data_IF_007588055431
#
_entry.id   IF_007588055431
#
_cell.length_a   1.000
_cell.length_b   1.000
_cell.length_c   1.000
_cell.angle_alpha   90.00
_cell.angle_beta   90.00
_cell.angle_gamma   90.00
#
_symmetry.space_group_name_H-M   'P 1'
#
loop_
_entity.id
_entity.type
_entity.pdbx_description
1 polymer ?
#
# COMPACT_ATOMS: atom_id res chain seq x y z
N UNK A 1 31.06 31.56 20.43
CA UNK A 1 29.89 31.39 20.77
C UNK A 1 29.26 31.06 19.56
N UNK A 2 29.34 32.17 18.33
CA UNK A 2 28.68 32.46 17.38
C UNK A 2 28.78 31.46 16.07
N UNK A 3 29.72 30.94 16.17
CA UNK A 3 30.70 29.86 15.03
C UNK A 3 29.77 28.42 14.97
N UNK A 4 29.81 28.42 16.34
CA UNK A 4 29.27 27.00 17.03
C UNK A 4 27.50 26.73 16.61
N UNK A 5 27.10 27.54 16.57
CA UNK A 5 25.04 28.07 16.28
C UNK A 5 24.99 28.01 14.64
N UNK A 6 26.17 28.26 14.28
CA UNK A 6 26.06 27.94 12.68
C UNK A 6 26.32 26.43 12.22
N UNK A 7 27.12 26.05 12.72
CA UNK A 7 27.37 24.76 12.33
C UNK A 7 26.51 23.84 12.64
N UNK A 8 25.35 24.20 13.75
CA UNK A 8 24.23 23.24 13.94
C UNK A 8 23.29 23.64 13.08
N UNK A 9 22.97 24.65 12.96
CA UNK A 9 21.93 24.87 11.29
C UNK A 9 22.29 24.69 10.09
N UNK A 10 23.60 24.07 9.63
CA UNK A 10 24.32 23.75 8.95
C UNK A 10 24.27 22.02 8.86
N UNK A 11 23.98 21.20 10.17
CA UNK A 11 23.61 20.08 10.41
C UNK A 11 22.10 19.39 10.30
N UNK A 12 21.77 19.31 9.12
CA UNK A 12 20.13 18.44 8.56
C UNK A 12 19.03 19.32 8.82
N UNK A 13 18.42 20.44 8.22
CA UNK A 13 17.27 19.87 8.34
C UNK A 13 16.78 18.42 8.45
N UNK A 14 15.82 18.08 9.51
CA UNK A 14 15.58 16.92 9.56
C UNK A 14 15.19 16.24 8.07
N UNK A 15 16.05 15.06 7.54
CA UNK A 15 16.35 14.50 6.49
C UNK A 15 14.31 13.86 6.12
N UNK A 16 13.70 14.56 5.26
CA UNK A 16 12.14 14.62 5.48
C UNK A 16 12.14 13.33 4.77
N UNK A 17 11.18 12.60 5.98
CA UNK A 17 10.98 11.33 6.60
C UNK A 17 10.11 11.28 4.84
N UNK A 18 10.06 10.18 4.26
CA UNK A 18 10.13 9.19 2.79
C UNK A 18 9.53 7.96 2.79
N UNK A 19 8.29 7.95 2.54
CA UNK A 19 7.73 6.42 2.44
C UNK A 19 7.59 5.78 1.05
N UNK A 20 7.47 4.71 1.12
CA UNK A 20 8.06 4.20 -0.65
C UNK A 20 6.42 3.27 -0.71
N UNK A 21 6.07 3.46 -2.08
CA UNK A 21 5.38 2.40 -2.33
C UNK A 21 5.88 1.60 -3.71
N UNK A 22 5.32 0.39 -3.74
CA UNK A 22 6.07 -0.35 -5.31
C UNK A 22 4.82 -1.14 -5.73
N UNK A 23 4.52 -0.40 -7.02
CA UNK A 23 3.19 -1.56 -7.04
C UNK A 23 3.93 -2.12 -8.88
N UNK A 24 3.08 -2.97 -9.13
CA UNK A 24 3.47 -3.43 -10.27
C UNK A 24 3.03 -3.07 -11.59
N UNK A 25 2.99 -3.30 -12.19
CA UNK A 25 2.37 -2.82 -13.97
C UNK A 25 2.91 -3.64 -15.16
N UNK A 26 2.25 -4.72 -14.92
CA UNK A 26 2.45 -6.06 -15.93
C UNK A 26 4.03 -5.91 -15.87
N UNK A 27 4.98 -6.13 -16.76
CA UNK A 27 6.09 -5.96 -17.02
C UNK A 27 7.38 -5.56 -15.92
N UNK A 28 6.76 -4.15 -15.61
CA UNK A 28 7.09 -3.55 -15.02
C UNK A 28 7.14 -3.32 -13.87
N UNK A 29 7.39 -2.29 -12.67
CA UNK A 29 6.98 -2.05 -11.84
C UNK A 29 7.51 -0.33 -11.27
N UNK A 30 6.22 0.39 -10.79
CA UNK A 30 6.33 1.53 -10.31
C UNK A 30 6.95 2.21 -8.67
N UNK A 31 7.92 2.82 -8.45
CA UNK A 31 7.94 2.92 -7.40
C UNK A 31 7.41 4.72 -7.30
N UNK A 32 7.18 4.96 -6.14
CA UNK A 32 7.06 6.17 -5.78
C UNK A 32 7.28 6.42 -4.37
N UNK A 33 7.70 7.42 -4.40
CA UNK A 33 8.74 8.35 -2.81
C UNK A 33 7.26 9.39 -2.55
N UNK A 34 6.82 9.11 -0.88
CA UNK A 34 6.08 10.38 -0.48
C UNK A 34 6.82 11.42 -0.16
N UNK A 35 6.75 12.37 0.54
CA UNK A 35 7.24 13.17 1.26
C UNK A 35 6.24 14.32 1.81
N UNK A 36 6.52 14.99 3.14
CA UNK A 36 5.73 15.76 3.78
C UNK A 36 5.95 17.55 2.50
N UNK A 37 4.61 17.55 3.15
CA UNK A 37 4.40 18.97 2.13
C UNK A 37 3.65 20.08 3.10
N UNK A 38 3.69 19.71 4.67
CA UNK A 38 3.31 20.44 5.37
C UNK A 38 3.15 19.64 6.42
N UNK A 39 1.88 20.53 7.76
CA UNK A 39 1.51 19.06 8.83
C UNK A 39 1.41 18.01 8.37
N UNK A 40 0.21 17.95 7.63
CA UNK A 40 -0.90 16.98 7.30
C UNK A 40 -1.05 16.88 6.14
N UNK A 41 0.01 17.28 4.97
CA UNK A 41 0.19 16.65 3.16
C UNK A 41 1.06 15.89 3.40
N UNK A 42 1.29 14.87 2.57
CA UNK A 42 1.68 14.34 1.68
C UNK A 42 2.02 14.66 0.36
N UNK A 43 3.39 14.88 -0.95
CA UNK A 43 3.00 15.07 -2.01
C UNK A 43 4.07 13.91 -2.24
N UNK A 44 3.92 13.52 -3.87
CA UNK A 44 4.45 12.80 -4.58
C UNK A 44 6.36 13.73 -4.93
N UNK A 45 7.38 13.15 -4.59
CA UNK A 45 8.25 13.56 -4.68
C UNK A 45 9.12 12.96 -5.79
N UNK A 46 9.39 11.46 -6.10
CA UNK A 46 9.24 10.88 -7.20
C UNK A 46 8.58 10.07 -7.30
N UNK A 47 8.73 9.60 -8.37
CA UNK A 47 8.30 8.33 -9.64
C UNK A 47 9.42 7.98 -10.31
N UNK A 48 9.41 6.44 -10.65
CA UNK A 48 10.11 5.71 -11.10
C UNK A 48 9.52 4.62 -11.67
N UNK A 49 10.01 4.31 -12.99
CA UNK A 49 9.73 3.06 -13.29
C UNK A 49 10.49 1.96 -13.77
N UNK A 50 10.70 0.67 -13.31
CA UNK A 50 11.63 0.12 -12.93
C UNK A 50 11.30 -1.31 -13.98
N UNK A 51 12.39 -1.51 -15.09
CA UNK A 51 11.83 -2.66 -15.98
C UNK A 51 12.01 -4.38 -15.36
N UNK A 52 11.56 -4.92 -15.13
CA UNK A 52 11.04 -6.29 -14.79
C UNK A 52 11.92 -7.66 -15.27
N UNK A 53 12.75 -6.98 -16.85
CA UNK A 53 13.19 -8.09 -17.19
C UNK A 53 14.68 -8.83 -16.71
N UNK A 54 15.00 -7.79 -15.61
CA UNK A 54 15.81 -8.32 -14.54
C UNK A 54 15.47 -9.34 -13.32
N UNK A 55 14.23 -9.56 -13.22
CA UNK A 55 13.53 -9.94 -12.43
C UNK A 55 14.04 -9.91 -10.91
N UNK A 56 14.65 -10.37 -9.72
CA UNK A 56 15.18 -9.89 -8.28
C UNK A 56 16.29 -9.10 -8.63
N UNK A 57 16.70 -9.00 -9.62
CA UNK A 57 18.43 -8.44 -9.93
C UNK A 57 18.23 -6.86 -9.82
N UNK A 58 16.52 -6.84 -11.21
CA UNK A 58 16.35 -5.53 -11.74
C UNK A 58 15.69 -4.83 -10.53
N UNK A 59 14.45 -5.10 -9.58
CA UNK A 59 14.46 -4.56 -8.71
C UNK A 59 15.31 -4.03 -7.53
N UNK A 60 15.70 -5.08 -7.40
CA UNK A 60 16.99 -4.72 -6.41
C UNK A 60 18.41 -3.18 -6.47
N UNK A 61 18.50 -3.44 -7.79
CA UNK A 61 18.88 -2.52 -8.61
C UNK A 61 18.34 -1.41 -8.61
N UNK A 62 17.21 -1.23 -8.66
CA UNK A 62 16.59 0.13 -8.57
C UNK A 62 16.21 0.32 -7.35
N UNK A 63 16.22 0.19 -6.36
CA UNK A 63 15.63 0.06 -5.03
C UNK A 63 17.25 0.90 -4.63
N UNK A 64 18.20 0.19 -5.09
CA UNK A 64 19.43 0.58 -4.43
C UNK A 64 19.86 2.44 -4.72
N UNK A 65 19.51 2.59 -6.42
CA UNK A 65 19.88 3.84 -6.77
C UNK A 65 18.59 4.35 -6.05
N UNK A 66 17.20 4.17 -5.98
CA UNK A 66 16.41 5.25 -5.28
C UNK A 66 17.13 5.20 -3.84
N UNK A 67 17.64 4.31 -3.18
CA UNK A 67 17.81 4.39 -1.39
C UNK A 67 19.47 5.55 -1.98
N UNK A 68 20.47 5.40 -2.63
CA UNK A 68 21.70 6.00 -2.23
C UNK A 68 21.48 7.05 -2.25
N UNK A 69 20.58 8.51 -2.24
CA UNK A 69 20.39 9.61 -1.17
C UNK A 69 20.36 9.77 -0.28
N UNK A 70 20.70 8.83 0.56
CA UNK A 70 20.04 9.78 1.71
C UNK A 70 21.38 8.29 2.92
N UNK A 71 22.18 8.82 3.53
CA UNK A 71 22.70 8.14 4.79
C UNK A 71 21.79 8.43 5.84
N UNK A 72 21.54 6.95 5.90
CA UNK A 72 20.81 7.00 7.93
C UNK A 72 19.78 5.89 7.61
N UNK A 73 18.99 6.15 8.22
CA UNK A 73 17.97 4.58 8.42
C UNK A 73 17.40 4.36 7.53
N UNK A 74 17.21 2.78 7.32
CA UNK A 74 16.84 1.81 5.92
C UNK A 74 15.68 2.70 5.52
N UNK A 75 15.29 2.63 4.84
CA UNK A 75 13.79 3.14 4.01
C UNK A 75 13.42 1.98 4.20
N UNK A 76 11.55 2.77 4.48
CA UNK A 76 10.69 1.24 4.89
C UNK A 76 9.74 1.58 3.08
N UNK A 77 9.74 0.62 2.47
CA UNK A 77 8.45 0.03 1.41
C UNK A 77 7.73 -0.76 1.31
N UNK A 78 6.64 -0.66 1.35
CA UNK A 78 5.72 -1.34 1.32
C UNK A 78 4.97 -1.65 -0.51
N UNK A 79 4.75 -3.17 -0.87
CA UNK A 79 4.39 -3.98 -2.37
C UNK A 79 3.00 -4.31 -2.56
N UNK A 80 2.50 -3.86 -3.63
CA UNK A 80 1.57 -4.71 -4.45
C UNK A 80 2.03 -6.03 -4.86
N UNK A 81 1.20 -6.95 -3.76
CA UNK A 81 0.91 -7.75 -5.21
C UNK A 81 -0.60 -8.15 -5.80
N UNK A 82 -0.36 -9.03 -6.73
CA UNK A 82 -1.25 -9.35 -7.88
C UNK A 82 -1.67 -10.54 -8.26
N UNK A 83 -3.27 -11.04 -8.51
CA UNK A 83 -3.20 -12.64 -9.32
C UNK A 83 -1.94 -13.23 -10.53
N UNK A 84 -1.61 -14.24 -9.95
CA UNK A 84 -1.44 -15.52 -9.27
C UNK A 84 -1.34 -15.09 -7.91
N UNK A 85 -0.08 -14.56 -7.78
CA UNK A 85 0.48 -14.70 -6.13
C UNK A 85 -0.34 -13.92 -4.79
N UNK A 86 -1.12 -13.45 -5.34
CA UNK A 86 -2.41 -12.59 -4.22
C UNK A 86 -3.49 -13.37 -4.51
N UNK A 87 -4.00 -13.91 -3.69
CA UNK A 87 -5.85 -14.51 -3.61
C UNK A 87 -6.47 -13.45 -2.50
N UNK A 88 -7.56 -13.24 -3.11
CA UNK A 88 -8.46 -12.82 -1.84
C UNK A 88 -10.09 -12.94 -2.01
N UNK A 89 -10.80 -13.10 -0.80
CA UNK A 89 -11.63 -13.73 -0.64
C UNK A 89 -12.91 -13.04 0.68
N UNK A 90 -13.96 -13.87 0.83
CA UNK A 90 -14.68 -13.26 1.72
C UNK A 90 -15.36 -14.85 2.60
N UNK A 91 -15.21 -14.75 3.88
CA UNK A 91 -15.55 -16.32 4.34
C UNK A 91 -16.83 -15.07 4.97
N UNK A 92 -17.94 -16.12 4.83
CA UNK A 92 -19.18 -15.99 5.80
C UNK A 92 -19.40 -16.72 7.47
N UNK A 93 -19.22 -15.94 8.34
CA UNK A 93 -19.35 -16.58 9.63
C UNK A 93 -20.28 -16.25 10.20
N UNK A 94 -21.42 -17.31 11.17
CA UNK A 94 -22.21 -17.93 11.45
C UNK A 94 -21.49 -16.53 13.01
N UNK A 95 -22.87 -15.77 13.65
CA UNK A 95 -22.06 -14.94 15.22
C UNK A 95 -22.32 -15.82 16.43
N UNK A 96 -22.42 -17.00 16.05
CA UNK A 96 -22.57 -17.84 17.28
C UNK A 96 -20.60 -18.45 17.24
N UNK A 97 -20.51 -18.29 16.24
CA UNK A 97 -18.37 -18.69 16.15
C UNK A 97 -17.98 -17.02 16.40
N UNK A 98 -17.03 -17.30 17.40
CA UNK A 98 -16.10 -16.73 18.37
C UNK A 98 -15.18 -16.05 17.60
N UNK A 99 -15.13 -14.60 18.05
CA UNK A 99 -13.87 -14.24 17.21
C UNK A 99 -12.40 -14.38 17.03
N UNK A 100 -12.32 -15.13 17.95
CA UNK A 100 -10.64 -16.17 18.37
C UNK A 100 -10.72 -17.00 17.33
N UNK A 101 -11.81 -17.61 17.00
CA UNK A 101 -11.49 -18.62 16.06
C UNK A 101 -11.19 -18.44 14.11
N UNK A 102 -11.67 -16.75 14.17
CA UNK A 102 -11.81 -16.66 12.77
C UNK A 102 -10.40 -16.75 12.09
N UNK A 103 -9.10 -16.42 13.11
CA UNK A 103 -7.84 -17.13 12.31
C UNK A 103 -7.39 -17.63 11.42
N UNK A 104 -7.86 -18.82 12.06
CA UNK A 104 -8.39 -20.58 11.67
C UNK A 104 -8.86 -20.75 10.39
N UNK A 105 -10.04 -20.15 10.51
CA UNK A 105 -11.20 -20.35 9.39
C UNK A 105 -10.66 -19.76 8.13
N UNK A 106 -9.87 -18.58 8.13
CA UNK A 106 -9.44 -17.72 7.26
C UNK A 106 -7.85 -18.54 6.58
N UNK A 107 -7.19 -18.75 8.11
CA UNK A 107 -6.17 -19.53 6.89
C UNK A 107 -6.25 -20.98 6.54
N UNK A 108 -7.35 -21.57 6.95
CA UNK A 108 -7.65 -22.61 5.66
C UNK A 108 -8.43 -22.23 4.70
N UNK A 109 -9.10 -20.87 4.19
CA UNK A 109 -9.58 -20.59 3.04
C UNK A 109 -8.24 -20.57 2.46
N UNK A 110 -7.68 -19.71 2.46
CA UNK A 110 -6.20 -18.83 2.29
C UNK A 110 -5.49 -20.57 1.58
N UNK A 111 -5.11 -21.24 2.39
CA UNK A 111 -4.42 -22.33 2.07
C UNK A 111 -5.37 -23.48 1.00
N UNK A 112 -6.52 -23.49 1.13
CA UNK A 112 -7.82 -24.21 0.04
C UNK A 112 -7.57 -22.93 -1.31
N UNK A 113 -7.37 -21.90 -1.08
CA UNK A 113 -7.28 -21.09 -2.63
C UNK A 113 -5.84 -20.77 -3.32
N UNK A 114 -4.86 -20.79 -2.33
CA UNK A 114 -4.17 -21.18 -3.08
C UNK A 114 -3.18 -22.68 -3.69
N UNK A 115 -4.08 -23.74 -2.85
CA UNK A 115 -3.47 -24.95 -2.83
C UNK A 115 -2.29 -25.17 -1.81
N UNK A 116 -2.03 -24.58 -1.12
CA UNK A 116 -1.01 -25.21 -0.13
C UNK A 116 -1.12 -25.06 1.21
N UNK A 117 -0.33 -26.32 2.24
CA UNK A 117 -0.36 -26.26 3.75
C UNK A 117 -0.68 -24.86 4.42
N UNK A 118 -1.59 -25.07 5.31
CA UNK A 118 -2.01 -23.97 6.07
C UNK A 118 -0.76 -23.18 6.70
N UNK A 119 0.21 -23.94 7.15
CA UNK A 119 1.43 -23.50 7.79
C UNK A 119 2.38 -22.45 6.71
N UNK A 120 2.17 -22.71 5.47
CA UNK A 120 3.08 -22.23 4.14
C UNK A 120 1.95 -20.62 3.97
N UNK A 121 0.93 -20.25 4.69
CA UNK A 121 0.28 -19.10 4.14
C UNK A 121 0.37 -18.07 5.37
N UNK A 122 0.53 -17.03 4.30
CA UNK A 122 0.37 -15.73 4.86
C UNK A 122 -0.79 -15.22 4.49
N UNK A 123 -1.36 -14.94 5.76
CA UNK A 123 -3.23 -13.68 5.70
C UNK A 123 -3.32 -12.42 6.34
N UNK A 124 -4.36 -12.01 6.05
CA UNK A 124 -4.62 -10.71 6.72
C UNK A 124 -6.36 -10.80 6.12
N UNK A 125 -6.98 -10.32 7.58
CA UNK A 125 -8.42 -10.26 7.22
C UNK A 125 -9.32 -9.23 8.00
N UNK A 126 -10.09 -8.60 7.48
CA UNK A 126 -10.88 -7.28 7.90
C UNK A 126 -12.52 -7.70 8.61
N UNK A 127 -12.82 -7.57 9.35
CA UNK A 127 -14.23 -8.09 10.30
C UNK A 127 -15.60 -6.79 9.03
N UNK A 128 -16.15 -7.02 8.37
CA UNK A 128 -17.23 -6.39 7.30
C UNK A 128 -18.57 -5.73 8.15
N UNK A 129 -18.69 -4.43 8.49
CA UNK A 129 -19.74 -3.54 8.88
C UNK A 129 -20.92 -4.98 8.87
N UNK A 130 -21.87 -5.13 9.95
CA UNK A 130 -23.14 -6.07 9.63
C UNK A 130 -24.05 -5.57 9.41
N UNK A 131 -24.39 -5.58 8.08
CA UNK A 131 -25.82 -5.20 6.99
C UNK A 131 -27.10 -5.28 7.53
N UNK A 132 -27.29 -6.21 7.87
CA UNK A 132 -28.35 -6.92 8.60
C UNK A 132 -28.03 -8.81 8.57
N UNK A 133 -28.41 -9.32 9.79
CA UNK A 133 -28.78 -11.09 9.83
C UNK A 133 -27.81 -11.75 10.98
N UNK A 134 -27.73 -12.78 11.09
CA UNK A 134 -27.32 -14.22 11.70
C UNK A 134 -25.50 -14.17 11.10
N UNK A 135 -25.13 -13.66 10.35
CA UNK A 135 -23.52 -13.88 9.19
C UNK A 135 -23.45 -12.56 9.49
N UNK A 136 -22.08 -12.54 10.15
CA UNK A 136 -20.86 -12.08 9.71
C UNK A 136 -19.64 -12.18 9.18
N UNK A 137 -19.80 -11.23 7.67
CA UNK A 137 -18.68 -11.57 6.43
C UNK A 137 -17.20 -10.78 7.19
N UNK A 138 -16.43 -11.59 6.80
CA UNK A 138 -14.66 -11.44 6.58
C UNK A 138 -14.22 -11.38 5.69
N UNK A 139 -13.98 -10.36 5.11
CA UNK A 139 -12.98 -10.10 3.90
C UNK A 139 -11.30 -10.43 4.47
N UNK A 140 -10.86 -11.30 3.34
CA UNK A 140 -9.47 -12.19 3.67
C UNK A 140 -8.96 -11.64 2.41
N UNK A 141 -7.42 -11.66 2.87
CA UNK A 141 -6.53 -11.35 1.45
C UNK A 141 -5.28 -12.43 1.91
N UNK A 142 -4.65 -13.78 1.05
CA UNK A 142 -3.50 -14.26 1.38
C UNK A 142 -2.45 -14.64 0.33
N UNK A 143 -1.38 -14.79 0.46
CA UNK A 143 -0.23 -15.27 -0.18
C UNK A 143 0.48 -16.22 0.28
N UNK A 144 1.39 -16.98 -0.31
CA UNK A 144 2.35 -18.10 -0.17
C UNK A 144 3.61 -17.34 0.78
N UNK A 145 3.86 -17.68 1.96
CA UNK A 145 5.11 -17.36 2.84
C UNK A 145 6.50 -17.21 2.42
N UNK A 146 6.77 -17.91 1.47
CA UNK A 146 7.85 -17.84 0.44
C UNK A 146 7.85 -16.55 -0.51
N UNK A 147 6.72 -15.95 -0.81
CA UNK A 147 6.72 -14.86 -1.44
C UNK A 147 7.08 -13.32 -0.65
N UNK A 148 6.39 -13.55 0.67
CA UNK A 148 6.77 -12.46 1.39
C UNK A 148 8.48 -13.01 1.39
N UNK A 149 8.70 -13.68 1.84
CA UNK A 149 10.45 -14.02 2.30
C UNK A 149 11.35 -13.50 1.12
N UNK A 150 10.79 -13.95 -0.13
CA UNK A 150 11.14 -13.50 -1.45
C UNK A 150 11.67 -11.80 -1.61
N UNK A 151 10.42 -11.05 -1.27
CA UNK A 151 10.75 -9.75 -0.82
C UNK A 151 11.22 -9.21 0.31
N UNK A 152 11.27 -9.99 1.17
CA UNK A 152 12.33 -9.20 2.38
C UNK A 152 13.36 -9.78 2.14
N UNK A 153 13.83 -10.67 1.67
CA UNK A 153 15.11 -10.73 0.78
C UNK A 153 15.88 -10.11 0.00
N UNK A 154 14.92 -9.00 -0.95
CA UNK A 154 15.20 -8.03 -1.97
C UNK A 154 15.31 -6.95 -1.20
N UNK A 155 14.41 -6.70 -0.79
CA UNK A 155 14.11 -5.70 -0.04
C UNK A 155 15.52 -5.25 0.92
N UNK A 156 16.10 -6.01 1.98
CA UNK A 156 16.75 -6.12 2.80
C UNK A 156 18.14 -6.20 2.54
N UNK A 157 18.69 -6.61 1.26
CA UNK A 157 19.45 -6.77 0.22
C UNK A 157 19.88 -5.41 -0.53
N UNK A 158 19.08 -4.74 -0.46
CA UNK A 158 18.69 -3.20 -1.10
C UNK A 158 19.19 -2.45 -0.13
N UNK A 159 19.48 -2.35 1.06
CA UNK A 159 19.26 -1.46 2.51
C UNK A 159 17.95 -1.31 2.76
N UNK A 160 16.85 -1.78 2.46
CA UNK A 160 15.62 -0.95 2.08
C UNK A 160 14.94 -2.18 3.66
N UNK A 161 13.93 -1.98 4.24
CA UNK A 161 13.03 -2.43 4.98
C UNK A 161 11.36 -2.72 4.05
N UNK A 162 11.05 -3.90 4.08
CA UNK A 162 9.80 -4.14 4.08
C UNK A 162 8.78 -4.21 5.03
N UNK A 163 7.68 -3.01 4.42
CA UNK A 163 6.73 -2.65 5.80
C UNK A 163 5.36 -3.65 5.49
N UNK A 164 4.97 -3.98 4.61
CA UNK A 164 3.46 -4.61 4.60
C UNK A 164 3.74 -4.69 2.64
N UNK A 165 2.68 -6.00 2.59
CA UNK A 165 2.69 -6.81 0.94
C UNK A 165 1.00 -6.45 1.04
N UNK A 166 0.26 -5.97 0.36
CA UNK A 166 -0.86 -6.10 0.24
C UNK A 166 -1.63 -5.76 -0.99
N UNK A 167 -3.10 -6.23 -1.07
CA UNK A 167 -3.68 -6.11 -2.62
C UNK A 167 -3.38 -4.62 -3.43
N UNK A 168 -3.75 -4.74 -4.48
CA UNK A 168 -3.16 -3.35 -5.03
C UNK A 168 -4.67 -2.43 -5.05
N UNK A 169 -6.10 -3.27 -5.20
CA UNK A 169 -7.30 -2.52 -4.50
C UNK A 169 -7.26 -1.68 -3.36
N UNK A 170 -6.97 -2.65 -2.38
CA UNK A 170 -6.55 -1.75 -0.96
C UNK A 170 -5.74 -0.73 -1.01
N UNK A 171 -4.76 -0.79 -1.63
CA UNK A 171 -3.69 0.33 -1.75
C UNK A 171 -4.45 1.55 -2.30
N UNK A 172 -4.88 1.27 -3.76
CA UNK A 172 -5.56 2.39 -4.26
C UNK A 172 -6.86 2.89 -3.88
N UNK A 173 -7.56 2.06 -2.97
CA UNK A 173 -8.68 2.75 -2.30
C UNK A 173 -8.32 3.38 -0.99
N UNK A 174 -7.19 3.31 -0.54
CA UNK A 174 -6.33 4.42 0.75
C UNK A 174 -6.30 5.82 0.26
N UNK A 175 -5.59 5.81 -1.32
CA UNK A 175 -5.07 6.44 -1.93
C UNK A 175 -6.43 7.61 -2.37
N UNK A 176 -7.65 6.73 -2.98
CA UNK A 176 -8.52 7.63 -3.52
C UNK A 176 -8.78 8.10 -2.63
N UNK A 177 -9.08 7.68 -0.90
CA UNK A 177 -9.48 8.30 -0.07
C UNK A 177 -8.81 9.58 0.29
N UNK A 178 -7.16 9.29 0.62
CA UNK A 178 -7.08 10.21 1.07
C UNK A 178 -6.13 11.51 0.12
N UNK A 179 -6.56 11.17 -1.17
CA UNK A 179 -6.51 12.32 -1.84
C UNK A 179 -7.00 13.83 -1.80
N UNK A 180 -6.13 14.45 -2.05
CA UNK A 180 -6.53 16.18 -2.22
C UNK A 180 -7.66 16.27 -3.30
N UNK A 181 -8.63 16.41 -2.95
CA UNK A 181 -9.81 16.69 -4.36
C UNK A 181 -10.37 15.36 -4.46
N UNK A 182 -9.76 14.28 -3.91
CA UNK A 182 -10.51 12.71 -4.06
C UNK A 182 -10.40 12.42 -5.40
N UNK A 183 -11.65 11.51 -6.12
CA UNK A 183 -11.44 10.77 -7.70
C UNK A 183 -11.20 11.91 -8.81
N UNK A 184 -12.21 13.09 -8.68
CA UNK A 184 -11.87 13.90 -10.09
C UNK A 184 -10.72 14.59 -10.40
N UNK A 185 -9.96 14.75 -8.98
CA UNK A 185 -8.92 15.74 -8.87
C UNK A 185 -7.27 14.32 -9.55
N UNK A 186 -7.96 12.43 -9.69
CA UNK A 186 -7.01 12.23 -10.25
C UNK A 186 -7.06 12.15 -12.01
N UNK A 187 -7.87 12.75 -12.58
CA UNK A 187 -8.33 13.02 -13.88
C UNK A 187 -8.03 14.14 -14.51
N UNK A 188 -7.67 15.28 -13.78
CA UNK A 188 -7.46 16.79 -13.63
C UNK A 188 -6.03 17.30 -13.41
N UNK A 189 -5.28 16.43 -12.38
CA UNK A 189 -3.87 16.67 -12.08
C UNK A 189 -2.89 15.37 -12.39
N UNK A 190 -1.93 16.39 -12.89
CA UNK A 190 -0.72 15.36 -13.23
C UNK A 190 -0.24 15.10 -12.17
N UNK A 191 0.05 13.27 -12.05
CA UNK A 191 0.37 12.75 -10.58
C UNK A 191 1.13 13.19 -9.90
N UNK A 192 2.64 13.81 -10.91
CA UNK A 192 3.53 14.49 -9.66
C UNK A 192 2.79 15.90 -8.82
N UNK A 193 1.63 16.10 -8.91
CA UNK A 193 1.15 17.10 -8.51
C UNK A 193 0.18 16.51 -7.30
N UNK A 194 0.15 15.17 -7.21
CA UNK A 194 -0.79 14.56 -6.18
C UNK A 194 -0.29 14.68 -4.71
N UNK A 195 -1.24 15.33 -3.92
CA UNK A 195 -1.43 15.10 -2.40
C UNK A 195 -2.07 14.58 -1.48
N UNK A 196 -1.67 14.55 -0.57
CA UNK A 196 -2.73 13.23 0.03
C UNK A 196 -2.67 14.16 1.49
N UNK A 197 -3.70 13.49 2.32
CA UNK A 197 -3.82 13.86 3.57
C UNK A 197 -3.27 12.56 4.34
N UNK A 198 -2.39 13.07 5.60
CA UNK A 198 -2.22 11.92 6.73
C UNK A 198 -3.17 11.27 7.76
N UNK A 199 -4.10 12.34 7.86
CA UNK A 199 -5.65 11.85 8.24
C UNK A 199 -6.63 11.96 7.57
N UNK A 200 -7.09 10.54 7.70
CA UNK A 200 -8.33 10.73 6.83
C UNK A 200 -9.65 11.16 8.25
N UNK A 201 -9.87 12.74 8.37
CA UNK A 201 -11.15 12.90 9.34
C UNK A 201 -12.49 13.30 8.08
N UNK A 202 -12.95 12.06 8.86
CA UNK A 202 -14.52 11.83 8.31
C UNK A 202 -15.39 12.95 8.27
N UNK A 203 -15.08 14.33 6.87
CA UNK A 203 -16.06 15.11 7.47
C UNK A 203 -17.56 14.78 7.19
N UNK A 204 -18.71 15.94 7.87
CA UNK A 204 -19.78 14.95 8.28
C UNK A 204 -20.53 14.68 6.55
N UNK A 205 -19.67 15.91 5.24
CA UNK A 205 -20.03 15.32 4.39
C UNK A 205 -19.09 13.65 3.74
N UNK A 206 -18.21 13.73 4.17
CA UNK A 206 -17.59 12.24 3.72
C UNK A 206 -18.20 11.23 4.57
N UNK A 207 -19.25 11.08 5.59
CA UNK A 207 -19.79 10.21 6.15
C UNK A 207 -21.02 9.81 4.77
N UNK A 208 -21.83 10.29 4.72
CA UNK A 208 -22.79 10.32 3.71
C UNK A 208 -21.93 10.05 1.92
N UNK A 209 -20.44 10.16 1.68
CA UNK A 209 -19.89 9.97 0.67
C UNK A 209 -19.58 7.98 1.21
N UNK A 210 -18.81 7.91 2.25
CA UNK A 210 -18.49 6.75 2.98
C UNK A 210 -19.56 5.44 2.99
N UNK A 211 -20.89 6.30 3.14
CA UNK A 211 -21.58 5.51 3.09
C UNK A 211 -22.34 4.82 1.45
N UNK A 212 -21.91 5.79 0.88
CA UNK A 212 -21.20 5.45 -0.80
C UNK A 212 -20.69 5.34 -1.75
N UNK A 213 -19.73 4.49 -1.06
CA UNK A 213 -18.80 3.42 -1.63
C UNK A 213 -19.74 2.44 -2.24
N UNK A 214 -20.76 2.95 -3.15
CA UNK A 214 -21.63 1.92 -3.71
C UNK A 214 -20.71 1.28 -4.80
N UNK A 215 -21.32 -0.16 -5.24
CA UNK A 215 -20.83 -0.47 -6.50
C UNK A 215 -20.41 0.26 -7.39
N UNK A 216 -20.88 0.89 -7.59
CA UNK A 216 -20.60 2.07 -8.86
C UNK A 216 -19.48 2.56 -8.76
N UNK A 217 -18.76 3.26 -7.69
CA UNK A 217 -17.07 3.59 -6.85
C UNK A 217 -16.48 2.39 -7.20
N UNK A 218 -16.97 1.09 -6.64
CA UNK A 218 -15.28 0.26 -7.07
C UNK A 218 -15.52 -0.43 -8.32
N UNK A 219 -16.37 -0.33 -9.50
CA UNK A 219 -16.15 -0.32 -10.87
C UNK A 219 -15.55 1.11 -11.57
N UNK A 220 -15.42 1.94 -11.16
CA UNK A 220 -14.63 3.12 -10.88
C UNK A 220 -13.44 3.13 -11.00
N UNK A 221 -13.08 2.82 -9.83
CA UNK A 221 -11.63 2.46 -9.06
C UNK A 221 -10.86 1.19 -10.16
N UNK A 222 -11.79 -0.09 -10.40
CA UNK A 222 -11.47 -1.07 -10.82
C UNK A 222 -11.13 -0.25 -12.47
N UNK A 223 -11.97 0.43 -13.41
CA UNK A 223 -11.48 0.86 -14.38
C UNK A 223 -10.33 1.78 -14.53
N UNK A 224 -9.88 2.42 -13.37
CA UNK A 224 -9.12 3.34 -12.56
C UNK A 224 -7.49 2.95 -13.01
N UNK A 225 -7.47 1.65 -12.44
CA UNK A 225 -6.56 0.34 -12.01
C UNK A 225 -6.18 0.19 -13.29
N UNK A 226 -7.04 -0.13 -13.95
CA UNK A 226 -6.67 -0.80 -15.64
C UNK A 226 -6.27 0.10 -16.25
N UNK A 227 -6.29 1.56 -16.02
CA UNK A 227 -5.90 2.87 -17.06
C UNK A 227 -4.06 2.64 -16.63
N UNK A 228 -3.44 3.59 -17.41
CA UNK A 228 -1.88 3.96 -16.94
C UNK A 228 -1.95 4.47 -15.97
N UNK A 229 -2.73 5.33 -15.16
CA UNK A 229 -2.39 6.18 -14.12
C UNK A 229 -2.77 5.14 -12.77
N UNK A 230 -2.97 3.80 -12.90
CA UNK A 230 -3.50 2.79 -11.62
C UNK A 230 -2.51 2.57 -11.14
N UNK A 231 -1.36 2.11 -11.59
CA UNK A 231 -0.34 1.58 -10.97
C UNK A 231 0.49 2.56 -10.05
N UNK A 232 0.68 3.90 -10.57
CA UNK A 232 0.60 5.11 -9.98
C UNK A 232 -0.02 4.92 -8.11
N UNK A 233 -1.18 4.71 -8.89
CA UNK A 233 -2.08 5.48 -7.68
C UNK A 233 -1.79 4.27 -6.30
N UNK A 234 -1.91 2.87 -6.68
CA UNK A 234 -1.35 1.75 -6.27
C UNK A 234 -0.32 2.28 -5.38
N UNK A 235 0.85 2.38 -6.04
CA UNK A 235 2.25 2.75 -5.71
C UNK A 235 1.69 4.25 -4.47
N UNK A 236 0.94 4.87 -4.89
CA UNK A 236 0.66 6.18 -4.05
C UNK A 236 0.29 5.26 -2.23
N UNK A 237 -0.94 4.64 -2.06
CA UNK A 237 -1.63 4.20 -1.59
C UNK A 237 -1.03 3.54 -0.62
N UNK A 238 0.18 2.44 -1.37
CA UNK A 238 1.26 2.04 -0.59
C UNK A 238 2.22 2.49 0.34
N UNK A 239 2.77 3.54 -0.39
CA UNK A 239 3.87 4.73 0.37
C UNK A 239 2.59 5.05 1.50
N UNK A 240 1.83 5.76 1.67
CA UNK A 240 0.61 5.82 2.68
C UNK A 240 1.00 5.01 3.38
N UNK A 241 0.38 3.52 3.44
CA UNK A 241 0.10 2.77 4.68
C UNK A 241 2.17 2.63 5.13
N UNK A 242 2.79 2.84 3.86
CA UNK A 242 5.01 2.83 4.95
C UNK A 242 5.14 3.90 5.56
N UNK A 243 4.13 4.89 5.42
CA UNK A 243 4.75 6.57 5.95
C UNK A 243 3.76 6.12 7.81
N UNK A 244 2.70 5.25 7.59
CA UNK A 244 2.27 4.93 9.13
C UNK A 244 3.20 3.65 9.89
#
# INVERSE_FOLDING_TARGET
MQAFMRLWQKMGAPSARQAWGLASDGPEWVLVGLSRAGTDLLKVQSTTRLQAQSGASGLRLALLEAGQRKLGLPQKVAISLDAPDLVTGRLSCPVEVPEEGWPAEVQLEVAQALNLPPDEVNFDFEPEAMVEGWVRHIRWAGCAKSRVAEFQKWTSHAGWRLRSVEPALDAAERASKMLVGGLPSLMQQAPQDWQFRLSYEPSAQALETSALFTSGQKGALEELLASPVGPRLVACGLALKAWT
#
